data_IF_670285597846
#
_entry.id   IF_670285597846
#
_cell.length_a   1.000
_cell.length_b   1.000
_cell.length_c   1.000
_cell.angle_alpha   90.00
_cell.angle_beta   90.00
_cell.angle_gamma   90.00
#
_symmetry.space_group_name_H-M   'P 1'
#
loop_
_entity.id
_entity.type
_entity.pdbx_description
1 polymer ?
#
# COMPACT_ATOMS: atom_id res chain seq x y z
N UNK A 1 19.28 -24.78 -18.76
CA UNK A 1 19.28 -23.38 -17.94
C UNK A 1 18.01 -22.71 -18.33
N UNK A 2 17.15 -21.99 -17.40
CA UNK A 2 15.56 -21.70 -17.62
C UNK A 2 15.99 -20.03 -17.39
N UNK A 3 15.56 -19.35 -18.36
CA UNK A 3 15.90 -17.88 -18.11
C UNK A 3 14.55 -17.06 -18.51
N UNK A 4 14.56 -16.37 -18.28
CA UNK A 4 12.98 -15.21 -17.90
C UNK A 4 13.38 -14.34 -18.32
N UNK A 5 13.12 -13.12 -19.34
CA UNK A 5 13.26 -12.26 -19.81
C UNK A 5 11.78 -11.23 -19.53
N UNK A 6 11.78 -9.85 -18.95
CA UNK A 6 11.04 -9.34 -18.30
C UNK A 6 11.04 -8.16 -18.50
N UNK A 7 10.25 -6.71 -18.73
CA UNK A 7 10.23 -5.58 -18.62
C UNK A 7 9.81 -4.88 -17.22
N UNK A 8 10.47 -4.31 -16.63
CA UNK A 8 9.88 -3.80 -15.15
C UNK A 8 9.38 -2.82 -15.82
N UNK A 9 8.07 -2.14 -15.57
CA UNK A 9 7.30 -0.82 -15.54
C UNK A 9 7.03 -0.20 -14.62
N UNK A 10 6.96 1.22 -14.51
CA UNK A 10 6.31 2.02 -13.09
C UNK A 10 4.91 1.39 -12.66
N UNK A 11 4.54 0.75 -13.30
CA UNK A 11 3.08 0.55 -12.91
C UNK A 11 3.53 -1.01 -12.25
N UNK A 12 4.35 -1.55 -12.78
CA UNK A 12 4.22 -2.55 -11.65
C UNK A 12 5.22 -2.60 -10.07
N UNK A 13 6.25 -1.57 -10.38
CA UNK A 13 6.57 -1.06 -9.08
C UNK A 13 5.53 -0.33 -7.95
N UNK A 14 4.41 0.55 -8.55
CA UNK A 14 3.02 0.96 -7.69
C UNK A 14 1.88 -0.35 -7.30
N UNK A 15 2.28 -1.17 -8.58
CA UNK A 15 1.44 -2.32 -7.93
C UNK A 15 1.91 -3.28 -6.63
N UNK A 16 3.23 -3.32 -6.97
CA UNK A 16 4.19 -4.12 -5.70
C UNK A 16 4.55 -3.46 -4.75
N UNK A 17 4.30 -1.92 -4.73
CA UNK A 17 3.79 -1.43 -3.21
C UNK A 17 2.42 -1.55 -2.75
N UNK A 18 1.81 -1.35 -3.63
CA UNK A 18 0.07 -1.43 -2.99
C UNK A 18 0.07 -2.68 -2.44
N UNK A 19 0.45 -3.68 -3.09
CA UNK A 19 0.49 -5.35 -2.18
C UNK A 19 1.29 -5.30 -1.09
N UNK A 20 2.61 -4.84 -1.21
CA UNK A 20 2.94 -4.56 0.44
C UNK A 20 2.20 -3.74 1.43
N UNK A 21 1.69 -2.24 1.13
CA UNK A 21 0.91 -1.85 1.56
C UNK A 21 -0.20 -2.49 2.45
N UNK A 22 -0.52 -3.59 1.29
CA UNK A 22 -2.14 -3.90 1.85
C UNK A 22 -1.94 -5.47 2.59
N UNK A 23 -0.63 -5.67 3.14
CA UNK A 23 -0.08 -6.82 4.14
C UNK A 23 0.52 -5.80 5.38
N UNK A 24 1.09 -4.76 4.83
CA UNK A 24 1.66 -3.78 6.58
C UNK A 24 0.31 -3.73 7.25
N UNK A 25 0.58 -4.43 8.53
CA UNK A 25 0.03 -4.46 9.54
C UNK A 25 -0.25 -2.96 10.04
N UNK A 26 0.97 -2.15 10.14
CA UNK A 26 0.91 -1.06 11.18
C UNK A 26 -0.40 0.21 10.24
N UNK A 27 -0.34 -0.17 9.05
CA UNK A 27 -1.29 0.81 7.90
C UNK A 27 -2.70 0.53 8.19
N UNK A 28 -3.12 -0.76 8.11
CA UNK A 28 -3.96 -1.43 8.26
C UNK A 28 -4.60 -0.99 9.58
N UNK A 29 -3.79 -0.88 10.91
CA UNK A 29 -4.07 -0.78 11.95
C UNK A 29 -4.52 0.56 12.22
N UNK A 30 -3.61 1.60 11.38
CA UNK A 30 -4.36 3.32 11.22
C UNK A 30 -5.54 3.24 10.50
N UNK A 31 -5.85 2.71 9.63
CA UNK A 31 -7.16 3.24 8.64
C UNK A 31 -8.00 2.52 9.01
N UNK A 32 -8.44 1.04 10.16
CA UNK A 32 -8.96 0.70 10.81
C UNK A 32 -9.57 1.62 12.40
N UNK A 33 -8.64 1.85 13.07
CA UNK A 33 -8.74 3.13 13.92
C UNK A 33 -9.29 4.80 13.65
N UNK A 34 -8.85 5.00 12.56
CA UNK A 34 -9.40 6.11 11.66
C UNK A 34 -10.86 5.93 11.16
N UNK A 35 -11.05 4.87 10.58
CA UNK A 35 -12.37 4.38 10.09
C UNK A 35 -13.68 4.23 11.09
N UNK A 36 -13.25 3.21 12.40
CA UNK A 36 -14.03 3.41 13.28
C UNK A 36 -13.73 3.50 14.60
N UNK A 37 -12.77 3.77 15.13
CA UNK A 37 -12.95 4.69 16.46
C UNK A 37 -13.25 6.53 16.82
N UNK A 38 -13.21 7.06 15.95
CA UNK A 38 -13.03 8.16 15.74
C UNK A 38 -14.61 8.72 15.46
N UNK A 39 -15.25 7.91 14.19
CA UNK A 39 -16.55 8.46 13.56
C UNK A 39 -17.57 7.75 15.01
N UNK A 40 -17.04 6.51 15.34
CA UNK A 40 -18.03 6.20 16.37
C UNK A 40 -17.85 6.91 17.44
N UNK A 41 -16.79 7.32 18.09
CA UNK A 41 -16.83 8.17 19.00
C UNK A 41 -17.77 9.61 18.64
N UNK A 42 -18.01 9.89 17.71
CA UNK A 42 -18.45 11.43 17.31
C UNK A 42 -20.20 11.14 16.88
N UNK A 43 -20.16 9.57 16.83
CA UNK A 43 -21.18 9.71 16.76
C UNK A 43 -22.49 8.77 18.18
N UNK A 44 -21.17 8.78 19.35
CA UNK A 44 -21.77 8.57 20.63
C UNK A 44 -22.04 10.24 21.41
N UNK A 45 -21.36 11.58 20.75
CA UNK A 45 -21.06 12.50 21.30
C UNK A 45 -22.61 12.64 20.65
N UNK A 46 -22.89 12.89 19.44
CA UNK A 46 -24.46 12.97 18.76
C UNK A 46 -25.14 12.43 19.26
N UNK A 47 -25.26 11.38 19.83
CA UNK A 47 -26.64 10.77 20.85
C UNK A 47 -26.38 11.41 22.06
N UNK A 48 -25.39 11.72 22.70
CA UNK A 48 -25.22 12.37 23.61
C UNK A 48 -26.28 13.76 24.21
N UNK A 49 -25.43 14.82 22.65
CA UNK A 49 -26.25 16.14 22.88
C UNK A 49 -27.18 15.60 22.40
N UNK A 50 -28.02 15.10 21.50
CA UNK A 50 -29.42 14.70 21.07
C UNK A 50 -30.58 14.52 22.21
N UNK A 51 -29.84 13.28 23.54
CA UNK A 51 -30.48 13.06 24.28
C UNK A 51 -30.27 14.05 25.58
N UNK A 52 -29.31 14.60 25.79
CA UNK A 52 -29.89 15.53 27.01
C UNK A 52 -29.95 16.62 26.72
N UNK A 53 -29.46 17.30 25.48
CA UNK A 53 -30.10 18.64 25.23
C UNK A 53 -31.55 18.84 24.53
N UNK A 54 -31.73 17.47 24.15
CA UNK A 54 -32.64 17.85 23.18
C UNK A 54 -32.48 18.72 21.56
N UNK A 55 -31.01 18.58 21.26
CA UNK A 55 -30.50 19.98 20.07
C UNK A 55 -30.49 18.83 19.01
N UNK A 56 -31.46 18.51 18.46
CA UNK A 56 -31.50 17.44 17.07
C UNK A 56 -30.78 18.59 16.17
N UNK A 57 -29.88 19.99 15.96
CA UNK A 57 -30.17 20.63 14.95
C UNK A 57 -28.65 20.50 15.27
N UNK A 58 -27.75 20.58 16.24
CA UNK A 58 -26.41 19.88 16.84
C UNK A 58 -25.85 18.78 16.23
N UNK A 59 -26.83 17.89 17.52
CA UNK A 59 -26.63 16.23 16.94
C UNK A 59 -26.71 15.75 15.38
N UNK A 60 -27.55 16.60 14.30
CA UNK A 60 -27.59 16.13 12.69
C UNK A 60 -26.01 16.62 12.03
N UNK A 61 -25.42 17.81 12.60
CA UNK A 61 -24.27 18.18 12.49
C UNK A 61 -23.12 17.50 12.76
N UNK A 62 -23.19 16.81 14.06
CA UNK A 62 -22.28 16.31 14.20
C UNK A 62 -22.18 14.78 13.53
N UNK A 63 -23.28 14.10 13.48
CA UNK A 63 -23.26 13.13 12.71
C UNK A 63 -23.11 12.64 10.83
N UNK A 64 -23.52 13.80 10.70
CA UNK A 64 -23.27 14.08 9.00
C UNK A 64 -21.48 14.09 8.90
N UNK A 65 -20.71 15.13 9.55
CA UNK A 65 -19.88 15.03 9.99
C UNK A 65 -18.88 13.83 10.13
N UNK A 66 -19.55 12.97 11.42
CA UNK A 66 -18.76 11.77 11.39
C UNK A 66 -19.04 11.03 10.21
N UNK A 67 -20.21 10.75 9.83
CA UNK A 67 -20.17 10.17 8.57
C UNK A 67 -19.30 10.26 7.22
N UNK A 68 -19.12 11.84 6.79
CA UNK A 68 -18.49 12.20 6.35
C UNK A 68 -17.08 11.53 6.58
N UNK A 69 -15.78 11.99 7.56
CA UNK A 69 -15.09 11.42 8.88
C UNK A 69 -14.73 9.81 7.79
N UNK A 70 -15.59 8.99 8.09
CA UNK A 70 -16.03 7.63 8.28
C UNK A 70 -15.09 6.89 6.99
N UNK A 71 -16.00 7.91 6.10
CA UNK A 71 -15.81 7.20 4.53
C UNK A 71 -14.95 8.39 3.94
N UNK A 72 -14.50 9.64 4.01
CA UNK A 72 -13.33 10.37 3.52
C UNK A 72 -12.26 10.34 4.24
N UNK A 73 -11.60 9.49 5.40
CA UNK A 73 -10.44 9.93 5.81
C UNK A 73 -9.80 8.02 4.86
N UNK A 74 -10.67 7.26 4.72
CA UNK A 74 -9.47 5.85 4.44
C UNK A 74 -9.57 6.51 2.91
N UNK A 75 -10.55 7.07 2.53
CA UNK A 75 -9.91 7.20 0.87
C UNK A 75 -8.75 8.47 0.73
N UNK A 76 -8.69 9.50 1.61
CA UNK A 76 -7.64 10.55 1.35
C UNK A 76 -6.43 9.60 1.65
N UNK A 77 -6.34 8.98 3.00
CA UNK A 77 -4.98 7.98 3.61
C UNK A 77 -4.13 6.96 2.66
N UNK A 78 -5.15 6.44 1.55
CA UNK A 78 -4.72 5.96 0.24
C UNK A 78 -4.32 6.56 -0.63
N UNK A 79 -4.77 7.75 -0.66
CA UNK A 79 -4.32 8.59 -1.88
C UNK A 79 -3.06 9.45 -1.78
N UNK A 80 -3.34 9.78 -0.20
CA UNK A 80 -1.65 10.16 0.27
C UNK A 80 -0.47 9.31 0.28
N UNK A 81 -0.48 8.16 0.60
CA UNK A 81 0.51 6.77 0.86
C UNK A 81 0.69 6.25 -0.84
N UNK A 82 -0.04 6.63 -1.55
CA UNK A 82 0.44 6.27 -3.35
C UNK A 82 1.04 7.58 -3.64
N UNK A 83 1.15 8.56 -3.22
CA UNK A 83 1.73 9.80 -3.85
C UNK A 83 2.75 9.80 -3.25
N UNK A 84 3.02 9.56 -1.71
CA UNK A 84 4.46 9.11 -0.73
C UNK A 84 4.94 8.86 -1.47
N UNK A 85 4.33 7.42 -2.21
CA UNK A 85 5.43 6.16 -2.69
C UNK A 85 6.13 6.63 -4.03
N UNK A 86 5.15 7.70 -4.94
CA UNK A 86 5.38 7.89 -6.47
C UNK A 86 6.60 9.06 -6.46
N UNK A 87 6.51 9.82 -4.70
CA UNK A 87 7.56 10.66 -4.65
C UNK A 87 8.64 10.04 -3.89
N UNK A 88 8.73 8.97 -3.75
CA UNK A 88 9.75 8.11 -3.06
C UNK A 88 11.40 8.06 -3.91
N UNK A 89 10.63 7.54 -5.38
CA UNK A 89 11.56 7.37 -6.21
C UNK A 89 11.86 9.01 -7.31
N UNK A 90 12.91 9.19 -7.05
CA UNK A 90 13.96 10.44 -7.83
C UNK A 90 13.48 9.89 -9.94
N UNK A 91 13.83 10.61 -10.79
CA UNK A 91 13.46 10.49 -11.87
C UNK A 91 14.84 9.62 -12.35
N UNK A 92 16.00 9.43 -11.59
CA UNK A 92 17.35 9.22 -11.80
C UNK A 92 17.09 7.68 -11.21
N UNK A 93 16.30 7.56 -9.84
CA UNK A 93 16.27 6.20 -9.34
C UNK A 93 15.29 5.50 -10.40
N UNK A 94 14.14 5.55 -10.95
CA UNK A 94 13.00 5.38 -12.00
C UNK A 94 13.76 5.06 -13.42
N UNK A 95 14.70 6.00 -13.53
CA UNK A 95 15.53 5.47 -14.64
C UNK A 95 16.14 4.17 -14.37
N UNK A 96 17.23 4.09 -13.31
CA UNK A 96 18.20 3.22 -12.55
C UNK A 96 17.07 2.06 -12.54
N UNK A 97 15.68 1.38 -12.18
CA UNK A 97 15.09 0.75 -11.73
C UNK A 97 14.23 0.28 -12.96
N UNK A 98 13.31 1.02 -13.92
CA UNK A 98 13.40 0.46 -15.34
C UNK A 98 13.76 0.15 -15.87
N UNK A 99 12.85 -0.62 -16.34
CA UNK A 99 13.69 -1.20 -17.81
C UNK A 99 13.78 -2.33 -17.82
N UNK A 100 14.58 -3.38 -19.11
CA UNK A 100 14.65 -5.11 -19.46
C UNK A 100 15.67 -5.46 -17.98
N UNK A 101 15.10 -6.74 -17.60
CA UNK A 101 15.91 -7.47 -16.76
C UNK A 101 15.72 -8.69 -17.38
N UNK A 102 17.09 -9.36 -17.50
CA UNK A 102 16.91 -10.96 -17.56
C UNK A 102 17.10 -11.63 -16.08
N UNK A 103 16.40 -12.62 -16.08
CA UNK A 103 16.54 -13.12 -15.01
C UNK A 103 17.08 -14.80 -15.20
N UNK A 104 18.13 -15.22 -14.73
CA UNK A 104 18.82 -16.60 -14.99
C UNK A 104 18.87 -17.35 -14.10
N UNK A 105 18.23 -18.78 -13.39
CA UNK A 105 18.30 -19.88 -13.00
C UNK A 105 19.26 -20.58 -13.01
N UNK A 106 20.40 -20.45 -12.25
CA UNK A 106 21.67 -21.83 -11.96
C UNK A 106 21.62 -22.22 -10.60
N UNK A 107 21.83 -23.16 -11.16
CA UNK A 107 22.35 -24.51 -9.85
C UNK A 107 22.50 -24.15 -8.47
N UNK A 108 23.33 -23.06 -8.02
CA UNK A 108 24.11 -22.22 -7.28
C UNK A 108 23.76 -21.10 -6.49
N UNK A 109 23.03 -20.40 -7.69
CA UNK A 109 22.65 -18.86 -7.53
C UNK A 109 21.55 -18.72 -8.65
N UNK A 110 21.44 -17.50 -8.30
CA UNK A 110 20.25 -16.64 -9.16
C UNK A 110 21.12 -15.87 -9.69
N UNK A 111 21.09 -15.20 -11.28
CA UNK A 111 21.86 -14.55 -11.71
C UNK A 111 20.66 -13.25 -12.26
N UNK A 112 20.49 -12.07 -11.70
CA UNK A 112 19.49 -11.13 -12.08
C UNK A 112 20.88 -10.28 -13.08
N UNK A 113 20.39 -10.01 -14.23
CA UNK A 113 21.37 -8.70 -15.51
C UNK A 113 19.99 -7.72 -15.58
N UNK A 114 20.38 -6.76 -15.06
CA UNK A 114 19.74 -5.37 -15.50
C UNK A 114 20.39 -4.41 -15.95
N UNK A 115 19.83 -3.01 -16.44
CA UNK A 115 20.70 -2.08 -16.55
C UNK A 115 21.54 -1.26 -15.25
N UNK A 116 21.56 -1.82 -14.27
CA UNK A 116 22.19 -1.06 -13.63
C UNK A 116 23.47 -2.29 -13.26
N UNK A 117 23.66 -3.20 -13.33
CA UNK A 117 24.69 -4.12 -13.55
C UNK A 117 24.21 -5.47 -13.48
N UNK A 118 24.89 -6.50 -13.08
CA UNK A 118 24.79 -8.61 -12.74
C UNK A 118 24.85 -8.02 -11.56
N UNK A 119 23.63 -9.01 -10.70
CA UNK A 119 23.73 -9.08 -9.62
C UNK A 119 23.22 -11.18 -9.22
N UNK A 120 24.13 -10.86 -8.52
CA UNK A 120 23.95 -12.83 -8.13
C UNK A 120 23.73 -13.11 -6.69
N UNK A 121 22.73 -13.77 -6.69
CA UNK A 121 21.82 -14.10 -4.97
C UNK A 121 22.03 -15.78 -5.32
N UNK A 122 22.82 -16.05 -4.23
CA UNK A 122 23.15 -17.21 -3.61
C UNK A 122 21.66 -17.53 -3.32
N UNK A 123 21.32 -19.08 -3.60
CA UNK A 123 20.15 -19.46 -3.07
C UNK A 123 20.00 -19.67 -1.62
N UNK A 124 21.04 -19.95 -0.61
CA UNK A 124 20.92 -19.74 0.75
C UNK A 124 20.75 -18.23 1.12
N UNK A 125 20.66 -17.28 0.61
CA UNK A 125 20.19 -15.80 0.72
C UNK A 125 18.74 -15.81 0.57
N UNK A 126 18.39 -16.68 -0.07
CA UNK A 126 16.93 -16.86 -0.39
C UNK A 126 15.98 -16.64 1.05
N UNK A 127 15.36 -15.79 1.14
CA UNK A 127 14.72 -16.39 2.66
C UNK A 127 13.32 -16.46 2.34
N UNK A 128 12.75 -16.61 1.31
CA UNK A 128 11.05 -17.18 1.36
C UNK A 128 11.05 -16.50 -0.54
N UNK A 129 10.42 -17.82 -0.81
CA UNK A 129 9.40 -17.87 -2.39
C UNK A 129 7.67 -17.71 -1.99
N UNK A 130 7.32 -16.84 -2.55
CA UNK A 130 5.91 -17.06 -2.45
C UNK A 130 5.29 -17.11 -3.81
N UNK A 131 4.32 -18.19 -3.85
CA UNK A 131 3.93 -18.42 -5.14
C UNK A 131 2.81 -17.76 -5.05
N UNK A 132 2.44 -16.62 -5.67
CA UNK A 132 1.32 -16.02 -6.33
C UNK A 132 0.50 -16.50 -6.96
N UNK A 133 -1.10 -16.82 -6.58
CA UNK A 133 -2.37 -17.38 -7.23
C UNK A 133 -2.58 -17.24 -8.45
N UNK A 134 -2.45 -15.75 -8.88
CA UNK A 134 -2.84 -14.91 -9.64
C UNK A 134 -2.11 -14.89 -11.21
N UNK A 135 -1.12 -15.56 -11.09
CA UNK A 135 -0.44 -15.52 -12.78
C UNK A 135 -0.80 -17.20 -13.08
N UNK A 136 -1.90 -17.37 -14.39
CA UNK A 136 -2.37 -18.70 -14.75
C UNK A 136 -2.83 -18.19 -16.14
#
# INVERSE_FOLDING_TARGET
MTEIHYELREQDLLAFNDHQLKKAVPLQKVLSRHQATLPGFMILISLFVWFYYQDTLTAGWIAITAAVWGVGAPFFLRWNTRRRIANMYSEEDKARILGDYTLRIEPKELVEISKSGESRIPWSEVLRIEAAKNYA
#
